data_IF_926241638354
#
_entry.id   IF_926241638354
#
_cell.length_a   1.000
_cell.length_b   1.000
_cell.length_c   1.000
_cell.angle_alpha   90.00
_cell.angle_beta   90.00
_cell.angle_gamma   90.00
#
_symmetry.space_group_name_H-M   'P 1'
#
loop_
_entity.id
_entity.type
_entity.pdbx_description
1 polymer ?
#
# COMPACT_ATOMS: atom_id res chain seq x y z
N UNK A 1 5.16 -35.57 -23.09
CA UNK A 1 4.65 -36.24 -24.56
C UNK A 1 5.55 -35.53 -25.29
N UNK A 2 7.09 -36.01 -25.73
CA UNK A 2 7.66 -35.13 -26.84
C UNK A 2 6.59 -35.40 -28.22
N UNK A 3 6.72 -34.17 -28.52
CA UNK A 3 5.88 -33.64 -29.69
C UNK A 3 6.88 -33.84 -31.15
N UNK A 4 6.85 -34.41 -31.76
CA UNK A 4 7.93 -35.17 -33.49
C UNK A 4 7.12 -34.13 -34.15
N UNK A 5 7.52 -33.34 -34.92
CA UNK A 5 7.24 -32.78 -36.19
C UNK A 5 8.30 -33.39 -37.53
N UNK A 6 7.32 -34.22 -38.31
CA UNK A 6 8.27 -34.52 -39.44
C UNK A 6 8.19 -33.76 -40.66
N UNK A 7 9.47 -33.27 -41.02
CA UNK A 7 10.10 -32.24 -42.54
C UNK A 7 10.46 -33.71 -43.41
N UNK A 8 9.49 -33.91 -44.51
CA UNK A 8 9.94 -34.63 -45.65
C UNK A 8 10.79 -33.73 -46.55
N UNK A 9 12.15 -34.07 -47.09
CA UNK A 9 12.76 -33.50 -48.32
C UNK A 9 12.61 -34.82 -49.10
N UNK A 10 12.14 -34.20 -50.44
CA UNK A 10 12.34 -35.46 -51.59
C UNK A 10 13.21 -35.09 -52.75
N UNK A 11 14.26 -35.35 -52.83
CA UNK A 11 15.13 -35.16 -53.69
C UNK A 11 15.22 -35.96 -54.58
N UNK A 12 14.95 -35.46 -56.60
CA UNK A 12 15.16 -36.93 -57.15
C UNK A 12 16.38 -36.85 -57.79
N UNK A 13 17.25 -37.80 -58.08
CA UNK A 13 18.23 -37.71 -58.76
C UNK A 13 18.31 -38.96 -59.89
N UNK A 14 18.00 -38.79 -61.56
CA UNK A 14 18.13 -39.54 -62.08
C UNK A 14 19.46 -39.97 -62.69
N UNK A 15 20.07 -41.13 -62.53
CA UNK A 15 20.94 -41.69 -63.50
C UNK A 15 20.59 -43.48 -64.38
N UNK A 16 20.34 -43.08 -65.67
CA UNK A 16 20.33 -44.02 -66.40
C UNK A 16 19.25 -45.13 -65.91
N UNK A 17 18.26 -45.07 -66.17
CA UNK A 17 16.27 -45.27 -66.12
C UNK A 17 16.49 -45.99 -64.82
N UNK A 18 17.10 -46.04 -63.47
CA UNK A 18 16.25 -46.06 -62.31
C UNK A 18 16.07 -44.91 -61.41
N UNK A 19 15.12 -45.09 -60.90
CA UNK A 19 14.26 -44.18 -60.11
C UNK A 19 14.75 -44.20 -58.70
N UNK A 20 16.05 -43.70 -58.02
CA UNK A 20 16.66 -43.68 -57.07
C UNK A 20 16.17 -43.15 -55.98
N UNK A 21 14.94 -42.93 -55.10
CA UNK A 21 14.22 -42.13 -54.34
C UNK A 21 15.00 -42.59 -52.55
N UNK A 22 15.86 -41.50 -52.61
CA UNK A 22 16.47 -41.24 -50.99
C UNK A 22 15.60 -40.30 -50.43
N UNK A 23 15.01 -40.60 -49.37
CA UNK A 23 14.29 -40.37 -48.32
C UNK A 23 15.23 -39.81 -47.01
N UNK A 24 15.40 -38.45 -46.66
CA UNK A 24 15.77 -38.11 -45.14
C UNK A 24 14.74 -37.80 -44.50
N UNK A 25 14.39 -38.14 -43.08
CA UNK A 25 13.88 -37.94 -42.70
C UNK A 25 14.60 -36.45 -41.17
N UNK A 26 14.79 -35.89 -40.96
CA UNK A 26 15.17 -35.13 -39.24
C UNK A 26 14.02 -34.85 -38.53
N UNK A 27 14.38 -35.97 -37.80
CA UNK A 27 13.54 -35.52 -36.51
C UNK A 27 14.41 -34.62 -35.78
N UNK A 28 13.51 -33.19 -35.62
CA UNK A 28 13.58 -32.43 -34.92
C UNK A 28 12.96 -32.62 -33.47
N UNK A 29 13.76 -32.65 -32.20
CA UNK A 29 12.71 -32.74 -31.20
C UNK A 29 12.86 -31.27 -30.41
N UNK A 30 11.48 -31.19 -30.54
CA UNK A 30 10.87 -30.40 -29.64
C UNK A 30 11.58 -29.98 -28.34
N UNK A 31 11.86 -29.01 -28.11
CA UNK A 31 12.03 -28.73 -26.32
C UNK A 31 10.46 -29.40 -25.35
N UNK A 32 10.59 -29.54 -24.25
CA UNK A 32 9.42 -29.75 -23.62
C UNK A 32 8.86 -27.87 -23.44
N UNK A 33 7.83 -27.52 -23.21
CA UNK A 33 7.29 -26.08 -22.78
C UNK A 33 8.32 -25.74 -21.30
N UNK A 34 8.28 -24.40 -22.15
CA UNK A 34 9.05 -23.45 -21.07
C UNK A 34 7.96 -23.45 -19.95
N UNK A 35 8.40 -23.44 -18.50
CA UNK A 35 7.83 -23.68 -17.05
C UNK A 35 6.93 -22.30 -17.04
N UNK A 36 5.84 -22.06 -16.93
CA UNK A 36 5.25 -20.73 -16.46
C UNK A 36 5.47 -20.53 -15.22
N UNK A 37 6.35 -18.91 -15.04
CA UNK A 37 6.53 -18.61 -13.94
C UNK A 37 5.20 -18.17 -13.07
N UNK A 38 5.06 -17.54 -11.93
CA UNK A 38 4.19 -17.34 -11.30
C UNK A 38 4.77 -15.90 -10.52
N UNK A 39 3.76 -15.03 -10.62
CA UNK A 39 3.54 -14.01 -9.48
C UNK A 39 3.77 -14.48 -7.97
N UNK A 40 5.00 -13.70 -7.34
CA UNK A 40 4.64 -13.75 -5.73
C UNK A 40 3.31 -12.58 -5.61
N UNK A 41 3.62 -11.72 -5.62
CA UNK A 41 2.92 -10.78 -4.98
C UNK A 41 2.60 -9.32 -6.08
N UNK A 42 1.82 -8.55 -5.83
CA UNK A 42 1.55 -7.06 -6.67
C UNK A 42 1.80 -6.10 -5.64
N UNK A 43 2.48 -5.06 -5.83
CA UNK A 43 2.41 -4.00 -4.39
C UNK A 43 2.51 -2.78 -5.35
N UNK A 44 1.68 -1.74 -4.33
CA UNK A 44 1.67 -0.33 -4.44
C UNK A 44 3.79 -0.06 -3.88
N UNK A 45 4.44 1.04 -5.06
CA UNK A 45 5.83 1.16 -3.96
C UNK A 45 5.24 2.58 -3.72
N UNK A 46 6.41 2.64 -2.01
CA UNK A 46 6.34 4.23 -1.62
C UNK A 46 6.84 4.97 -2.08
N UNK A 47 8.11 4.84 -2.85
CA UNK A 47 8.99 5.42 -3.73
C UNK A 47 8.37 6.26 -5.16
N UNK A 48 7.72 5.51 -5.39
CA UNK A 48 7.19 5.50 -6.96
C UNK A 48 5.12 5.80 -7.13
N UNK A 49 4.72 5.60 -6.16
CA UNK A 49 3.43 5.44 -6.10
C UNK A 49 3.14 4.70 -7.12
N UNK A 50 4.21 3.65 -8.12
CA UNK A 50 3.07 3.07 -9.17
C UNK A 50 3.18 1.13 -8.48
N UNK A 51 2.72 0.52 -9.42
CA UNK A 51 2.67 -0.86 -9.24
C UNK A 51 3.56 -1.64 -9.21
N UNK A 52 3.99 -2.59 -8.26
CA UNK A 52 5.26 -3.21 -8.89
C UNK A 52 4.98 -4.58 -8.58
N UNK A 53 5.14 -5.39 -9.67
CA UNK A 53 5.54 -6.79 -10.37
C UNK A 53 6.10 -7.66 -9.39
N UNK A 54 6.32 -8.05 -8.72
CA UNK A 54 7.63 -9.04 -8.17
C UNK A 54 7.33 -10.71 -8.06
N UNK A 55 8.53 -11.22 -8.93
CA UNK A 55 8.31 -12.89 -9.26
C UNK A 55 9.78 -13.54 -8.61
N UNK A 56 9.67 -14.32 -8.25
CA UNK A 56 10.62 -15.00 -8.02
C UNK A 56 11.71 -15.74 -9.55
N UNK A 57 12.56 -15.58 -9.28
CA UNK A 57 13.49 -16.00 -10.73
C UNK A 57 13.65 -17.57 -10.95
N UNK A 58 12.91 -18.55 -11.92
CA UNK A 58 13.44 -19.72 -11.87
C UNK A 58 14.38 -20.12 -12.79
N UNK A 59 15.73 -20.45 -12.32
CA UNK A 59 16.76 -20.29 -13.01
C UNK A 59 16.63 -22.08 -14.32
N UNK A 60 15.56 -22.37 -14.14
CA UNK A 60 15.14 -23.44 -15.22
C UNK A 60 15.94 -23.36 -16.55
N UNK A 61 16.83 -23.91 -16.71
CA UNK A 61 18.21 -23.41 -18.44
C UNK A 61 17.51 -22.82 -19.64
N UNK A 62 16.22 -22.58 -19.52
CA UNK A 62 15.97 -22.38 -20.79
C UNK A 62 15.32 -20.74 -20.52
N UNK A 63 15.22 -20.25 -19.68
CA UNK A 63 13.82 -19.10 -19.36
C UNK A 63 15.16 -17.93 -19.95
N UNK A 64 14.41 -17.00 -21.37
CA UNK A 64 15.37 -15.66 -22.05
C UNK A 64 14.85 -14.57 -21.29
N UNK A 65 13.95 -14.40 -21.07
CA UNK A 65 12.92 -13.39 -20.87
C UNK A 65 11.53 -13.99 -20.17
N UNK A 66 10.96 -12.47 -19.89
CA UNK A 66 9.98 -12.95 -18.94
C UNK A 66 8.97 -11.42 -19.48
N UNK A 67 7.48 -12.18 -20.10
CA UNK A 67 6.70 -10.76 -20.32
C UNK A 67 5.82 -10.59 -19.20
N UNK A 68 5.25 -9.62 -19.26
CA UNK A 68 4.43 -8.85 -17.67
C UNK A 68 3.30 -8.13 -18.45
N UNK A 69 2.24 -8.80 -17.93
CA UNK A 69 0.82 -8.26 -18.90
C UNK A 69 -0.05 -7.45 -17.75
N UNK A 70 -1.15 -6.28 -18.58
CA UNK A 70 -1.83 -6.02 -17.58
C UNK A 70 -2.82 -6.31 -18.01
N UNK A 71 -4.00 -6.63 -17.40
CA UNK A 71 -5.63 -6.33 -17.90
C UNK A 71 -6.67 -5.42 -18.13
N UNK A 72 -6.88 -4.91 -19.24
CA UNK A 72 -7.28 -3.89 -19.91
C UNK A 72 -8.92 -4.16 -19.14
N UNK A 73 -9.41 -2.75 -19.09
CA UNK A 73 -10.50 -2.78 -18.01
C UNK A 73 -11.99 -2.91 -19.30
N UNK A 74 -11.51 -2.41 -20.57
CA UNK A 74 -12.86 -2.14 -21.01
C UNK A 74 -13.21 -3.94 -21.62
N UNK A 75 -12.47 -4.80 -21.66
CA UNK A 75 -12.45 -5.98 -22.68
C UNK A 75 -12.29 -7.23 -21.97
N UNK A 76 -11.83 -6.46 -20.39
CA UNK A 76 -11.03 -7.70 -19.77
C UNK A 76 -9.89 -8.76 -20.24
N UNK A 77 -9.34 -8.46 -21.69
CA UNK A 77 -7.92 -8.68 -22.14
C UNK A 77 -6.79 -8.74 -21.24
N UNK A 78 -5.77 -9.53 -21.25
CA UNK A 78 -4.40 -9.46 -20.83
C UNK A 78 -3.34 -8.71 -21.90
N UNK A 79 -2.91 -7.48 -22.13
CA UNK A 79 -1.81 -6.65 -23.14
C UNK A 79 -0.39 -6.64 -22.61
N UNK A 80 0.50 -7.26 -23.07
CA UNK A 80 1.88 -6.89 -22.95
C UNK A 80 2.33 -5.53 -22.03
N UNK A 81 3.02 -5.31 -21.12
CA UNK A 81 2.90 -3.85 -20.68
C UNK A 81 4.60 -3.91 -20.97
N UNK A 82 4.96 -4.98 -20.69
CA UNK A 82 6.95 -4.89 -20.57
C UNK A 82 7.56 -6.33 -20.60
N UNK A 83 8.83 -6.37 -20.97
CA UNK A 83 9.95 -7.51 -20.86
C UNK A 83 10.96 -7.14 -19.82
N UNK A 84 11.39 -8.08 -19.33
CA UNK A 84 12.36 -8.55 -18.70
C UNK A 84 13.49 -9.31 -19.15
N UNK A 85 14.97 -9.02 -18.87
CA UNK A 85 15.92 -10.61 -19.02
C UNK A 85 15.88 -11.14 -17.77
N UNK A 86 16.36 -12.23 -17.97
CA UNK A 86 16.78 -13.31 -17.11
C UNK A 86 17.57 -12.87 -16.33
N UNK A 87 18.38 -11.94 -16.31
CA UNK A 87 19.08 -11.45 -16.16
C UNK A 87 19.28 -10.40 -15.15
N UNK A 88 18.15 -10.03 -15.87
CA UNK A 88 17.24 -8.17 -14.54
C UNK A 88 17.04 -9.29 -13.24
N UNK A 89 16.51 -7.94 -12.63
CA UNK A 89 15.48 -8.45 -10.86
C UNK A 89 14.45 -9.37 -11.33
N UNK A 90 13.71 -9.98 -10.71
CA UNK A 90 12.59 -10.22 -10.40
C UNK A 90 11.41 -9.43 -10.79
N UNK A 91 11.65 -7.77 -10.89
CA UNK A 91 10.77 -6.86 -10.38
C UNK A 91 10.28 -5.49 -11.95
N UNK A 92 9.19 -5.69 -11.62
CA UNK A 92 8.39 -5.15 -13.20
C UNK A 92 8.05 -3.99 -12.09
N UNK A 93 8.23 -2.06 -11.89
CA UNK A 93 7.32 -1.29 -12.27
C UNK A 93 6.56 -0.53 -13.28
N UNK A 94 5.03 -0.86 -13.58
CA UNK A 94 4.34 -0.36 -14.19
C UNK A 94 3.68 1.38 -13.99
N UNK A 95 4.64 2.22 -14.72
CA UNK A 95 4.87 3.11 -14.39
C UNK A 95 3.57 4.30 -14.94
N UNK A 96 2.72 2.98 -15.55
CA UNK A 96 1.92 3.51 -16.27
C UNK A 96 0.19 3.55 -15.06
N UNK A 97 0.71 2.72 -14.16
CA UNK A 97 -0.30 2.29 -13.23
C UNK A 97 -0.52 3.65 -12.54
N UNK A 98 -1.84 3.62 -11.49
CA UNK A 98 -3.02 4.90 -10.84
C UNK A 98 -3.15 4.03 -9.55
N UNK A 99 -2.24 3.25 -8.63
CA UNK A 99 -2.67 3.16 -7.63
C UNK A 99 -3.99 3.69 -6.87
N UNK A 100 -3.93 4.77 -6.65
CA UNK A 100 -4.96 5.89 -6.26
C UNK A 100 -6.22 6.26 -6.73
N UNK A 101 -6.48 5.45 -8.10
CA UNK A 101 -7.76 5.24 -8.46
C UNK A 101 -8.45 3.97 -8.68
N UNK A 102 -7.95 3.09 -8.93
CA UNK A 102 -8.28 1.40 -9.02
C UNK A 102 -7.10 0.55 -8.61
N UNK A 103 -7.47 -0.38 -8.74
CA UNK A 103 -6.64 -1.71 -8.62
C UNK A 103 -6.58 -2.30 -10.01
N UNK A 104 -5.80 -2.84 -10.32
CA UNK A 104 -4.92 -3.13 -11.38
C UNK A 104 -4.60 -5.04 -11.46
N UNK A 105 -4.86 -5.46 -12.46
CA UNK A 105 -4.62 -7.34 -12.84
C UNK A 105 -3.28 -7.42 -13.01
N UNK A 106 -2.62 -8.18 -12.88
CA UNK A 106 -1.21 -8.87 -13.65
C UNK A 106 -1.12 -9.94 -14.07
N UNK A 107 -0.66 -10.59 -14.71
CA UNK A 107 -0.14 -11.90 -15.28
C UNK A 107 1.31 -11.42 -16.19
N UNK A 108 2.04 -12.76 -15.78
CA UNK A 108 3.43 -12.75 -16.41
C UNK A 108 3.42 -14.40 -16.97
N UNK A 109 4.32 -14.36 -18.21
CA UNK A 109 4.86 -15.70 -19.18
C UNK A 109 6.49 -15.28 -19.05
N UNK A 110 6.98 -16.52 -19.66
CA UNK A 110 8.37 -16.76 -19.74
C UNK A 110 8.42 -16.99 -21.46
N UNK A 111 9.49 -16.59 -21.92
CA UNK A 111 9.70 -16.42 -22.99
C UNK A 111 11.01 -17.38 -23.33
N UNK A 112 11.38 -18.45 -23.78
CA UNK A 112 12.25 -19.40 -23.77
C UNK A 112 13.51 -19.03 -24.83
N UNK A 113 14.47 -19.68 -24.99
CA UNK A 113 15.85 -19.03 -26.03
C UNK A 113 16.06 -19.18 -27.43
N UNK A 114 14.53 -20.49 -27.24
CA UNK A 114 13.55 -20.65 -28.79
C UNK A 114 12.63 -19.40 -29.21
N UNK A 115 12.54 -18.60 -28.39
CA UNK A 115 11.44 -17.55 -28.86
C UNK A 115 9.96 -17.96 -28.85
N UNK A 116 9.57 -19.34 -27.70
CA UNK A 116 8.57 -19.71 -27.51
C UNK A 116 7.74 -19.27 -26.03
N UNK A 117 6.92 -19.16 -26.19
CA UNK A 117 5.98 -18.64 -24.38
C UNK A 117 5.68 -19.25 -23.87
N UNK A 118 5.48 -19.13 -22.70
CA UNK A 118 4.81 -20.19 -22.10
C UNK A 118 3.34 -19.66 -21.99
N UNK A 119 2.40 -20.35 -21.70
CA UNK A 119 1.23 -20.36 -20.55
C UNK A 119 0.95 -18.66 -19.90
N UNK A 120 0.21 -18.09 -19.39
CA UNK A 120 0.05 -16.68 -18.48
C UNK A 120 0.00 -17.46 -17.16
N UNK A 121 0.68 -16.99 -16.32
CA UNK A 121 0.30 -17.19 -14.62
C UNK A 121 -0.93 -17.04 -14.29
N UNK A 122 -1.10 -17.59 -13.05
CA UNK A 122 -2.85 -16.88 -12.49
C UNK A 122 -2.37 -15.29 -12.20
N UNK A 123 -3.74 -14.57 -12.42
CA UNK A 123 -3.90 -12.92 -12.01
C UNK A 123 -3.83 -12.91 -10.95
N UNK A 124 -2.86 -11.68 -10.60
CA UNK A 124 -2.83 -10.97 -8.98
C UNK A 124 -3.24 -9.73 -9.29
N UNK A 125 -4.25 -9.50 -8.39
CA UNK A 125 -4.88 -8.10 -8.42
C UNK A 125 -4.22 -7.07 -7.32
N UNK A 126 -3.93 -5.81 -7.50
CA UNK A 126 -3.71 -4.91 -5.93
C UNK A 126 -4.94 -4.71 -4.95
N UNK A 127 -4.32 -3.87 -4.01
CA UNK A 127 -5.14 -3.45 -2.71
C UNK A 127 -5.64 -2.45 -3.40
N UNK A 128 -6.57 -1.70 -3.45
CA UNK A 128 -7.18 -0.41 -3.58
C UNK A 128 -7.92 0.29 -1.79
N UNK A 129 -7.63 1.03 -1.49
CA UNK A 129 -8.31 1.30 -0.36
C UNK A 129 -8.83 2.72 -1.11
N UNK A 130 -10.01 2.81 -0.77
CA UNK A 130 -10.76 3.86 -0.29
C UNK A 130 -11.29 4.74 1.44
N UNK A 131 -11.60 5.82 1.36
CA UNK A 131 -11.81 6.24 2.96
C UNK A 131 -12.61 7.75 2.95
N UNK A 132 -14.02 7.62 3.20
CA UNK A 132 -14.99 7.69 3.37
C UNK A 132 -14.93 8.82 4.59
N UNK A 133 -15.32 10.00 4.83
CA UNK A 133 -15.86 11.28 6.31
C UNK A 133 -16.78 10.73 6.77
N UNK A 134 -17.35 10.54 7.64
CA UNK A 134 -18.13 9.59 8.65
C UNK A 134 -18.69 10.37 9.29
N UNK A 135 -18.23 11.91 9.43
CA UNK A 135 -18.20 12.83 10.39
C UNK A 135 -17.73 12.95 11.47
N UNK A 136 -17.80 11.27 12.85
CA UNK A 136 -17.04 10.90 13.55
C UNK A 136 -16.36 10.11 13.62
N UNK A 137 -16.09 9.77 11.95
CA UNK A 137 -14.91 8.16 12.19
C UNK A 137 -14.79 7.92 10.54
N UNK A 138 -13.93 7.48 10.53
CA UNK A 138 -13.41 7.41 8.73
C UNK A 138 -13.67 6.00 8.58
N UNK A 139 -14.62 5.62 7.42
CA UNK A 139 -14.81 4.45 6.72
C UNK A 139 -13.78 4.09 5.74
N UNK A 140 -13.18 2.40 5.85
CA UNK A 140 -12.28 2.36 4.78
C UNK A 140 -13.03 1.49 4.44
N UNK A 141 -13.29 1.41 2.82
CA UNK A 141 -13.77 0.71 1.96
C UNK A 141 -12.43 -0.14 1.03
N UNK A 142 -12.10 -1.57 0.75
CA UNK A 142 -11.42 -1.74 -0.01
C UNK A 142 -11.45 -2.96 -1.10
N UNK A 143 -10.81 -2.99 -1.95
CA UNK A 143 -10.93 -3.96 -2.79
C UNK A 143 -9.85 -5.08 -2.48
N UNK A 144 -9.99 -5.98 -2.04
CA UNK A 144 -9.30 -7.53 -1.87
C UNK A 144 -8.43 -8.03 -2.80
N UNK A 145 -6.70 -8.27 -2.73
CA UNK A 145 -6.18 -8.58 -2.91
C UNK A 145 -6.20 -9.86 -3.67
N UNK A 146 -5.92 -10.72 -4.67
CA UNK A 146 -6.66 -11.22 -5.55
C UNK A 146 -5.07 -12.21 -6.31
N UNK A 147 -4.95 -13.55 -6.13
CA UNK A 147 -4.11 -14.35 -6.43
C UNK A 147 -2.54 -15.41 -5.33
N UNK A 148 -2.94 -14.74 -4.08
CA UNK A 148 -2.25 -15.32 -3.35
C UNK A 148 -3.57 -15.47 -2.07
N UNK A 149 -3.58 -16.53 -0.84
CA UNK A 149 -4.32 -16.73 -0.27
C UNK A 149 -3.41 -16.10 1.42
N UNK A 150 -3.95 -15.58 2.34
CA UNK A 150 -3.47 -14.48 3.48
C UNK A 150 -4.68 -14.43 4.51
N UNK A 151 -3.88 -14.17 5.92
CA UNK A 151 -4.98 -14.02 6.53
C UNK A 151 -6.01 -12.94 6.91
N UNK A 152 -4.86 -11.84 6.86
CA UNK A 152 -5.62 -10.13 7.26
C UNK A 152 -4.79 -9.40 6.94
N UNK A 153 -5.40 -7.96 6.77
CA UNK A 153 -4.85 -6.97 6.66
C UNK A 153 -4.78 -6.17 7.73
N UNK A 154 -3.06 -5.64 7.63
CA UNK A 154 -2.58 -4.55 8.94
C UNK A 154 -3.50 -3.29 8.60
N UNK A 155 -3.99 -2.39 9.47
CA UNK A 155 -4.61 -1.06 8.84
C UNK A 155 -3.70 -0.56 9.79
N UNK A 156 -2.96 0.85 9.04
CA UNK A 156 -2.19 1.59 9.01
C UNK A 156 -2.92 3.24 8.99
N UNK A 157 -2.40 4.34 9.69
CA UNK A 157 -2.93 5.50 9.79
C UNK A 157 -2.02 6.47 9.98
N UNK A 158 -2.02 7.90 9.51
CA UNK A 158 -0.95 8.30 10.31
C UNK A 158 -1.85 9.76 9.88
N UNK A 159 -0.40 10.75 10.23
CA UNK A 159 -0.75 12.38 9.95
C UNK A 159 0.11 13.07 8.96
N UNK A 160 0.98 12.45 8.68
CA UNK A 160 1.74 12.12 7.04
C UNK A 160 1.22 11.08 6.50
N UNK A 161 2.21 11.08 5.54
CA UNK A 161 2.06 9.71 4.70
C UNK A 161 3.04 8.75 4.89
N UNK A 162 3.93 9.46 5.12
CA UNK A 162 5.44 8.80 5.13
C UNK A 162 5.62 8.08 6.29
N UNK A 163 4.58 8.41 7.71
CA UNK A 163 4.95 7.94 9.09
C UNK A 163 3.15 7.54 9.63
N UNK A 164 3.27 6.44 9.41
CA UNK A 164 2.08 5.60 9.44
C UNK A 164 2.07 4.59 10.41
N UNK A 165 1.14 4.40 11.39
CA UNK A 165 1.19 3.62 12.59
C UNK A 165 0.08 2.72 12.44
N UNK A 166 0.09 1.23 12.94
CA UNK A 166 -0.46 0.14 13.48
C UNK A 166 -1.74 0.97 14.20
N UNK A 167 -2.72 0.74 13.51
CA UNK A 167 -4.23 0.65 14.32
C UNK A 167 -5.38 -0.67 14.84
N UNK A 168 -4.84 -1.46 13.73
CA UNK A 168 -5.69 -2.33 13.96
C UNK A 168 -5.65 -3.54 12.63
N UNK A 169 -6.51 -4.48 12.65
CA UNK A 169 -6.55 -5.61 11.44
C UNK A 169 -7.91 -5.97 11.26
N UNK A 170 -7.91 -6.30 9.87
CA UNK A 170 -9.28 -6.84 9.16
C UNK A 170 -8.73 -8.25 8.93
N UNK A 171 -10.26 -9.40 8.77
CA UNK A 171 -9.66 -10.93 8.12
C UNK A 171 -9.49 -10.68 6.69
N UNK A 172 -9.55 -11.28 5.99
CA UNK A 172 -8.56 -11.16 4.36
C UNK A 172 -10.33 -11.22 3.44
N UNK A 173 -11.35 -11.73 4.39
CA UNK A 173 -12.89 -11.32 3.87
C UNK A 173 -13.39 -10.08 4.18
N UNK A 174 -12.64 -9.69 4.83
CA UNK A 174 -13.18 -8.24 5.45
C UNK A 174 -13.08 -6.98 4.06
N UNK A 175 -13.89 -6.21 3.63
CA UNK A 175 -13.72 -5.33 2.69
C UNK A 175 -13.83 -3.88 3.75
N UNK A 176 -14.27 -3.53 4.89
CA UNK A 176 -14.62 -2.82 5.93
C UNK A 176 -14.15 -2.62 6.61
N UNK A 177 -13.70 -1.71 7.30
CA UNK A 177 -13.00 -1.24 8.71
C UNK A 177 -13.45 0.49 9.10
N UNK A 178 -14.30 0.50 10.27
CA UNK A 178 -14.80 2.02 10.60
C UNK A 178 -13.71 2.34 11.47
N UNK A 179 -12.49 3.29 11.36
CA UNK A 179 -11.70 4.61 12.28
C UNK A 179 -12.78 5.20 13.62
N UNK A 180 -13.52 4.61 15.10
CA UNK A 180 -14.29 5.22 15.72
C UNK A 180 -12.98 5.83 16.47
N UNK A 181 -12.33 5.74 15.95
CA UNK A 181 -10.78 6.47 17.29
C UNK A 181 -10.35 7.48 16.72
N UNK A 182 -10.43 8.02 15.63
CA UNK A 182 -9.74 8.75 14.86
C UNK A 182 -10.23 10.35 15.00
N UNK A 183 -9.42 11.53 15.48
CA UNK A 183 -9.54 12.68 15.86
C UNK A 183 -10.17 13.56 14.64
N UNK A 184 -10.22 14.50 14.71
CA UNK A 184 -10.79 15.34 13.78
C UNK A 184 -9.29 15.88 13.02
N UNK A 185 -8.93 15.54 11.64
CA UNK A 185 -8.10 16.37 11.10
C UNK A 185 -8.20 15.32 9.81
N UNK A 186 -6.68 15.51 9.07
CA UNK A 186 -6.47 14.93 7.97
C UNK A 186 -5.39 14.23 8.45
N UNK A 187 -6.24 13.01 7.65
CA UNK A 187 -5.09 11.70 8.22
C UNK A 187 -5.08 10.81 6.73
N UNK A 188 -3.89 9.93 7.04
CA UNK A 188 -3.53 8.84 5.47
C UNK A 188 -3.65 7.48 6.47
N UNK A 189 -4.18 6.81 5.74
CA UNK A 189 -4.46 5.62 5.67
C UNK A 189 -3.58 4.68 4.75
N UNK A 190 -3.09 3.37 5.28
CA UNK A 190 -2.68 2.25 4.11
C UNK A 190 -2.71 0.88 5.18
N UNK A 191 -3.62 -0.44 3.76
CA UNK A 191 -3.09 -1.41 4.36
C UNK A 191 -2.15 -2.37 4.07
N UNK A 192 -1.67 -3.20 4.73
CA UNK A 192 -0.23 -4.04 4.46
C UNK A 192 -1.11 -5.10 4.05
N UNK A 193 -0.77 -6.25 3.28
CA UNK A 193 -0.97 -7.43 3.51
C UNK A 193 -0.30 -8.23 3.61
N UNK A 194 0.13 -9.07 5.26
CA UNK A 194 1.23 -10.40 4.87
C UNK A 194 1.18 -11.24 4.20
N UNK A 195 2.39 -11.71 3.28
CA UNK A 195 2.56 -12.64 2.77
C UNK A 195 2.55 -13.91 3.43
N UNK A 196 2.35 -14.88 2.88
CA UNK A 196 2.38 -16.34 3.59
C UNK A 196 3.35 -17.09 3.46
N UNK A 197 4.26 -16.18 2.63
CA UNK A 197 5.82 -17.18 1.97
C UNK A 197 6.30 -15.73 1.58
N UNK A 198 7.55 -15.64 2.33
CA UNK A 198 8.49 -14.45 1.27
C UNK A 198 8.93 -14.74 -0.17
N UNK A 199 8.63 -13.44 -0.51
CA UNK A 199 9.43 -13.80 -1.91
C UNK A 199 10.45 -12.99 -2.28
N UNK A 200 11.21 -13.47 -3.33
CA UNK A 200 12.57 -13.16 -3.66
C UNK A 200 12.83 -13.10 -5.05
N UNK A 201 12.65 -11.54 -5.48
CA UNK A 201 13.28 -11.09 -6.80
C UNK A 201 14.67 -11.67 -6.99
N UNK A 202 16.16 -11.88 -6.13
CA UNK A 202 17.22 -11.88 -6.66
C UNK A 202 17.42 -13.03 -5.89
N UNK A 203 18.39 -14.13 -6.90
CA UNK A 203 18.98 -15.05 -6.39
C UNK A 203 20.47 -14.57 -5.82
N UNK A 204 20.82 -13.68 -6.18
CA UNK A 204 21.80 -13.23 -5.58
C UNK A 204 22.03 -12.26 -4.35
N UNK A 205 23.07 -13.47 -3.50
CA UNK A 205 22.99 -12.70 -2.23
C UNK A 205 23.53 -11.28 -1.80
N UNK A 206 22.83 -11.21 -1.07
CA UNK A 206 23.18 -9.80 0.22
C UNK A 206 22.53 -8.89 0.00
N UNK A 207 21.69 -7.99 -0.80
CA UNK A 207 21.34 -6.69 -0.62
C UNK A 207 20.10 -6.26 -0.88
N UNK A 208 18.90 -7.17 -1.17
CA UNK A 208 17.72 -6.76 -1.16
C UNK A 208 16.66 -7.96 0.03
N UNK A 209 16.36 -7.45 1.32
CA UNK A 209 15.87 -8.87 2.08
C UNK A 209 14.50 -9.42 1.19
N UNK A 210 13.79 -10.53 1.63
CA UNK A 210 12.56 -10.82 0.87
C UNK A 210 11.14 -9.87 1.10
N UNK A 211 10.48 -9.56 -0.10
CA UNK A 211 9.59 -8.86 -0.17
C UNK A 211 8.35 -9.45 0.87
N UNK A 212 7.86 -9.28 1.92
CA UNK A 212 7.05 -9.42 2.32
C UNK A 212 5.90 -9.39 2.77
N UNK A 213 5.73 -7.99 2.64
CA UNK A 213 4.24 -7.59 2.80
C UNK A 213 4.03 -7.04 1.13
N UNK A 214 2.09 -6.54 0.84
CA UNK A 214 1.87 -6.07 -0.20
C UNK A 214 1.33 -4.52 0.49
N UNK A 215 1.53 -3.48 -0.27
CA UNK A 215 1.03 -2.02 0.30
C UNK A 215 -0.30 -1.79 -0.78
N UNK A 216 -1.04 -1.52 -0.62
CA UNK A 216 -2.15 -0.37 -0.77
C UNK A 216 -1.90 1.05 -1.06
N UNK A 217 -2.31 1.79 -1.72
CA UNK A 217 -2.39 2.91 -2.23
C UNK A 217 -2.73 3.57 -0.79
N UNK A 218 -1.92 4.89 -0.22
CA UNK A 218 -2.02 5.41 0.92
C UNK A 218 -2.82 6.75 0.58
N UNK A 219 -4.59 6.69 1.20
CA UNK A 219 -5.38 7.36 0.96
C UNK A 219 -5.33 8.74 2.05
N UNK A 220 -5.73 9.81 1.41
CA UNK A 220 -5.46 11.01 2.06
C UNK A 220 -6.65 11.26 2.55
N UNK A 221 -7.35 11.51 3.79
CA UNK A 221 -9.17 12.22 3.82
C UNK A 221 -8.42 12.76 4.88
N UNK A 222 -9.37 14.21 4.69
CA UNK A 222 -9.77 15.19 5.79
C UNK A 222 -11.10 15.23 6.38
N UNK A 223 -11.37 15.51 7.97
CA UNK A 223 -12.28 15.30 7.90
C UNK A 223 -12.57 17.26 8.57
N UNK A 224 -13.01 17.59 7.89
CA UNK A 224 -12.95 18.79 7.59
C UNK A 224 -14.45 19.80 8.74
N UNK A 225 -15.00 18.23 8.83
CA UNK A 225 -16.60 18.34 9.65
C UNK A 225 -15.82 18.64 11.06
N UNK A 226 -14.64 18.27 11.60
CA UNK A 226 -14.24 18.37 12.67
C UNK A 226 -13.55 20.31 13.00
N UNK A 227 -13.24 20.31 12.06
CA UNK A 227 -13.49 22.12 12.05
C UNK A 227 -14.47 22.41 12.02
N UNK A 228 -15.26 22.52 11.61
CA UNK A 228 -16.89 22.71 11.07
C UNK A 228 -17.92 22.27 12.08
N UNK A 229 -17.81 21.24 12.98
CA UNK A 229 -18.37 21.33 14.29
C UNK A 229 -17.46 21.82 15.25
N UNK A 230 -17.62 23.36 15.37
CA UNK A 230 -17.52 24.32 16.49
C UNK A 230 -18.99 23.71 17.04
N UNK A 231 -19.38 23.03 17.11
CA UNK A 231 -19.97 22.48 18.66
C UNK A 231 -20.40 23.99 18.91
N UNK A 232 -21.29 25.04 19.29
CA UNK A 232 -21.87 25.76 20.06
C UNK A 232 -21.32 25.61 21.85
N UNK A 233 -21.06 25.01 21.88
CA UNK A 233 -21.09 24.23 23.26
C UNK A 233 -19.67 24.02 23.72
N UNK A 234 -18.78 23.79 22.47
CA UNK A 234 -17.22 23.08 23.21
C UNK A 234 -16.17 23.40 22.21
N UNK A 235 -15.93 24.54 22.68
CA UNK A 235 -15.02 25.61 22.56
C UNK A 235 -13.45 25.77 22.46
N UNK A 236 -12.87 24.55 23.28
CA UNK A 236 -11.79 24.39 23.79
C UNK A 236 -11.37 22.69 23.11
N UNK A 237 -10.76 22.61 22.50
CA UNK A 237 -9.92 20.79 22.34
C UNK A 237 -8.66 20.70 22.87
N UNK A 238 -8.18 19.90 24.08
CA UNK A 238 -6.89 19.45 24.62
C UNK A 238 -6.41 18.31 24.03
N UNK A 239 -5.25 18.52 23.31
CA UNK A 239 -4.69 16.70 22.86
C UNK A 239 -2.82 17.07 22.87
N UNK A 240 -2.40 15.91 22.87
CA UNK A 240 -3.05 14.74 23.57
C UNK A 240 -3.50 15.05 25.10
N UNK A 241 -4.45 14.25 25.29
CA UNK A 241 -4.33 14.52 26.85
C UNK A 241 -5.29 12.67 27.41
N UNK A 242 -4.66 12.46 28.02
CA UNK A 242 -3.17 12.71 28.76
C UNK A 242 -2.28 13.01 28.01
N UNK A 243 -1.05 13.30 28.20
CA UNK A 243 0.33 13.57 27.68
C UNK A 243 1.27 13.25 29.05
N UNK A 244 2.54 12.62 27.93
CA UNK A 244 4.03 13.02 29.13
C UNK A 244 4.72 13.53 28.80
N UNK A 245 4.74 14.32 27.38
CA UNK A 245 5.98 15.61 26.70
C UNK A 245 5.07 16.63 27.05
N UNK A 246 4.45 17.00 26.27
CA UNK A 246 3.85 18.22 25.94
C UNK A 246 2.39 17.86 25.49
N UNK A 247 1.37 19.08 25.48
CA UNK A 247 -0.03 19.11 24.88
C UNK A 247 -0.09 20.44 23.97
N UNK A 248 -1.08 20.60 23.12
CA UNK A 248 -1.90 21.38 22.56
C UNK A 248 -3.10 21.99 22.99
N UNK A 249 -3.78 23.00 23.30
CA UNK A 249 -4.90 23.26 23.45
C UNK A 249 -5.04 24.68 22.29
N UNK A 250 -6.24 24.28 21.67
CA UNK A 250 -7.20 24.85 20.73
C UNK A 250 -7.93 25.53 20.82
N UNK A 251 -8.36 26.48 20.53
CA UNK A 251 -9.51 27.10 20.73
C UNK A 251 -9.94 28.92 19.42
N UNK A 252 -11.22 29.15 19.41
CA UNK A 252 -11.31 29.99 18.42
C UNK A 252 -11.15 31.08 18.68
N UNK A 253 -10.56 32.34 18.26
CA UNK A 253 -10.02 33.43 18.28
C UNK A 253 -9.71 34.21 17.09
N UNK A 254 -10.52 34.06 16.18
CA UNK A 254 -10.36 34.69 14.63
C UNK A 254 -9.84 36.32 14.52
N UNK A 255 -11.01 36.44 15.74
CA UNK A 255 -10.30 38.31 16.28
C UNK A 255 -8.90 38.84 16.65
N UNK A 256 -8.12 37.87 17.19
CA UNK A 256 -6.56 38.25 17.84
C UNK A 256 -6.97 38.71 19.09
N UNK A 257 -8.15 38.56 19.40
CA UNK A 257 -8.45 38.93 20.83
C UNK A 257 -7.42 38.16 22.15
N UNK A 258 -6.82 39.40 23.13
CA UNK A 258 -6.15 38.92 24.48
C UNK A 258 -7.26 37.95 25.17
N UNK A 259 -6.72 36.77 25.08
CA UNK A 259 -7.06 35.46 26.11
C UNK A 259 -5.86 35.40 27.23
N UNK A 260 -6.38 34.75 28.63
CA UNK A 260 -5.68 34.15 29.53
C UNK A 260 -6.21 32.77 29.65
N UNK A 261 -4.80 32.19 30.34
CA UNK A 261 -4.82 30.23 30.16
C UNK A 261 -4.63 30.01 31.34
N UNK A 262 -4.95 29.54 32.36
CA UNK A 262 -4.55 29.24 33.73
C UNK A 262 -4.60 27.58 34.18
N UNK A 263 -4.02 27.14 34.49
CA UNK A 263 -3.71 25.68 35.20
C UNK A 263 -4.12 25.69 36.94
N UNK A 264 -5.33 25.17 37.23
CA UNK A 264 -4.97 24.88 38.70
C UNK A 264 -4.94 23.13 39.16
N UNK A 265 -4.14 23.39 39.88
CA UNK A 265 -4.43 21.66 40.78
C UNK A 265 -5.75 21.33 41.03
N UNK A 266 -5.87 20.59 41.86
CA UNK A 266 -7.21 19.72 42.28
C UNK A 266 -7.98 20.69 43.75
N UNK A 267 -6.71 21.42 43.82
CA UNK A 267 -7.22 22.34 45.33
C UNK A 267 -7.30 23.45 44.68
N UNK A 268 -7.51 24.20 43.75
CA UNK A 268 -8.32 25.22 43.04
C UNK A 268 -6.69 26.34 43.10
N UNK A 269 -5.27 25.74 43.88
CA UNK A 269 -4.10 26.62 43.27
C UNK A 269 -3.61 26.60 42.44
N UNK A 270 -3.17 27.91 41.42
CA UNK A 270 -2.72 27.62 40.33
C UNK A 270 -1.01 27.29 40.19
N UNK A 271 -0.92 26.67 39.09
CA UNK A 271 0.07 26.48 38.98
C UNK A 271 1.04 26.40 37.66
N UNK A 272 -0.01 26.96 36.42
CA UNK A 272 0.56 27.22 35.37
C UNK A 272 -0.34 29.06 35.08
N UNK A 273 0.20 29.88 34.34
CA UNK A 273 -0.26 30.78 33.70
C UNK A 273 0.27 31.89 32.68
N UNK A 274 -0.37 31.62 31.89
CA UNK A 274 -0.11 32.51 29.84
C UNK A 274 -1.12 33.53 29.80
N UNK A 275 -0.59 34.27 30.02
CA UNK A 275 -1.49 35.65 29.98
C UNK A 275 -0.97 36.64 28.04
N UNK A 276 -1.86 36.90 27.70
CA UNK A 276 -1.65 37.44 26.08
C UNK A 276 -1.97 36.95 24.88
N UNK A 277 -2.67 36.18 25.29
CA UNK A 277 -2.70 34.71 23.86
C UNK A 277 -3.64 35.57 22.75
N UNK A 278 -2.79 35.92 21.42
CA UNK A 278 -3.65 36.32 20.63
C UNK A 278 -3.51 35.18 19.62
N UNK A 279 -3.02 34.10 19.63
CA UNK A 279 -3.42 32.93 18.79
C UNK A 279 -4.69 31.74 18.99
N UNK A 280 -5.03 31.23 18.35
CA UNK A 280 -5.72 30.31 18.39
C UNK A 280 -5.59 28.86 18.85
N UNK A 281 -4.33 29.49 19.69
CA UNK A 281 -3.86 27.50 20.08
C UNK A 281 -2.84 27.54 21.15
N UNK A 282 -2.49 27.21 22.06
CA UNK A 282 -1.52 27.49 22.88
C UNK A 282 -0.84 25.92 23.08
N UNK A 283 0.71 25.98 23.45
CA UNK A 283 1.55 24.80 23.43
C UNK A 283 1.60 24.56 25.07
N UNK A 284 1.91 23.63 25.99
CA UNK A 284 1.85 23.48 26.90
C UNK A 284 3.19 22.08 26.77
N UNK A 285 4.03 22.64 27.76
CA UNK A 285 5.12 21.30 27.94
C UNK A 285 4.88 21.00 29.34
N UNK A 286 4.97 19.77 29.56
CA UNK A 286 5.02 19.36 31.32
C UNK A 286 5.88 19.77 32.21
N UNK A 287 7.37 20.10 31.86
CA UNK A 287 8.10 20.43 32.61
C UNK A 287 7.94 20.25 34.20
N UNK A 288 7.41 20.88 34.70
CA UNK A 288 7.68 21.17 36.51
C UNK A 288 6.07 20.39 37.18
N UNK A 289 5.07 20.13 35.68
CA UNK A 289 3.87 19.15 36.39
C UNK A 289 3.71 18.11 36.51
N UNK A 290 3.68 17.49 37.97
CA UNK A 290 3.24 16.29 38.41
C UNK A 290 2.37 15.18 37.52
N UNK A 291 2.45 14.14 38.18
CA UNK A 291 2.02 13.12 37.38
C UNK A 291 0.17 13.24 38.19
N UNK A 292 -0.96 13.52 37.69
CA UNK A 292 -2.35 14.18 38.22
C UNK A 292 -3.24 14.51 37.22
N UNK A 293 -4.55 15.17 37.98
CA UNK A 293 -5.35 16.00 36.89
C UNK A 293 -5.13 17.43 37.65
N UNK A 294 -5.54 18.21 36.35
CA UNK A 294 -5.18 19.89 36.86
C UNK A 294 -6.40 20.36 35.91
N UNK A 295 -7.31 21.21 36.45
CA UNK A 295 -8.45 21.92 35.90
C UNK A 295 -7.81 23.02 35.34
N UNK A 296 -7.86 23.20 33.58
CA UNK A 296 -7.33 24.23 32.97
C UNK A 296 -8.83 25.47 32.85
N UNK A 297 -8.78 26.83 32.93
CA UNK A 297 -9.51 28.07 32.93
C UNK A 297 -8.96 28.32 31.65
N UNK A 298 -9.87 28.89 30.58
CA UNK A 298 -9.44 29.73 29.59
C UNK A 298 -10.23 31.23 29.24
N UNK A 299 -9.85 31.94 29.94
CA UNK A 299 -10.48 33.34 29.54
C UNK A 299 -10.31 34.38 28.29
N UNK A 300 -11.40 34.57 27.66
CA UNK A 300 -11.35 35.82 26.59
C UNK A 300 -12.58 36.21 26.58
N UNK A 301 -13.39 36.00 25.33
CA UNK A 301 -14.90 36.84 25.35
C UNK A 301 -15.58 35.55 26.21
N UNK A 302 -14.98 34.47 26.29
CA UNK A 302 -16.50 33.41 27.02
C UNK A 302 -15.13 32.98 28.27
N UNK A 303 -15.30 32.72 29.17
CA UNK A 303 -15.07 31.84 30.20
C UNK A 303 -15.10 30.37 29.60
N UNK A 304 -14.11 29.53 29.38
CA UNK A 304 -13.97 28.15 29.31
C UNK A 304 -13.35 27.04 30.24
N UNK A 305 -13.91 26.37 30.11
CA UNK A 305 -13.33 25.26 31.24
C UNK A 305 -13.03 23.65 30.44
N UNK A 306 -12.03 23.15 30.88
CA UNK A 306 -11.19 21.94 30.53
C UNK A 306 -10.34 21.40 31.82
N UNK A 307 -10.27 19.95 31.45
CA UNK A 307 -9.61 18.91 32.42
C UNK A 307 -8.47 18.51 31.87
N UNK A 308 -6.80 18.69 32.42
CA UNK A 308 -5.74 18.54 31.88
C UNK A 308 -5.15 17.34 32.38
N UNK A 309 -5.19 16.22 31.96
CA UNK A 309 -4.03 14.89 32.72
C UNK A 309 -2.86 14.20 32.18
N UNK A 310 -2.47 14.84 33.15
CA UNK A 310 -0.49 14.38 33.03
C UNK A 310 -0.03 13.29 33.68
N UNK A 311 0.43 12.26 32.35
CA UNK A 311 1.13 11.04 32.78
C UNK A 311 2.36 11.28 33.72
#
# INVERSE_FOLDING_TARGET
MQSFRTILFTALLVISGFYLFAQYSVHINQPPPVSRPQICLVTVSPESDKNLIVWEKNNAERVAEYKIYKRDDNDLQYYPIGIKSVTETGIFADSASTPHLKSNYYKISAIDSCGKESELSDAHKTIYLSVSDEGNSFLLESEHYEGLSFQNYEIWRGIQADNLFWIGVNPADSIFYSDINAPGGTFFYQLKMNLPVPCNPEQAKELSGPFMKSLSNIEGVSNVSALLHFNKNKSLIIFPNPFSEKTKIIFLNPEAKEYSLTLTDITGKPVYVKEKIRSNSVEIEKGTLKPGYYNLILKGEKCEYGMLIVN
#
